data_IF_053222709317
#
_entry.id   IF_053222709317
#
_cell.length_a   1.000
_cell.length_b   1.000
_cell.length_c   1.000
_cell.angle_alpha   90.00
_cell.angle_beta   90.00
_cell.angle_gamma   90.00
#
_symmetry.space_group_name_H-M   'P 1'
#
loop_
_entity.id
_entity.type
_entity.pdbx_description
1 polymer ?
#
# COMPACT_ATOMS: atom_id res chain seq x y z
N UNK A 1 22.30 1.43 -8.00
CA UNK A 1 21.08 0.73 -7.51
C UNK A 1 19.88 0.82 -7.19
N UNK A 2 18.71 1.38 -7.49
CA UNK A 2 17.51 1.59 -7.38
C UNK A 2 16.87 0.45 -6.35
N UNK A 3 16.57 1.53 -5.35
CA UNK A 3 15.86 0.11 -4.34
C UNK A 3 14.80 -0.05 -4.61
N UNK A 4 14.20 -0.80 -4.89
CA UNK A 4 12.88 -1.46 -5.08
C UNK A 4 11.39 -0.36 -4.42
N UNK A 5 10.82 0.27 -5.24
CA UNK A 5 9.91 0.90 -4.32
C UNK A 5 9.29 -0.17 -3.11
N UNK A 6 8.87 0.38 -1.79
CA UNK A 6 9.16 -0.51 -0.40
C UNK A 6 7.49 -1.35 -0.52
N UNK A 7 6.98 -1.47 -1.57
CA UNK A 7 5.67 -2.40 -1.93
C UNK A 7 6.02 -3.85 -2.61
N UNK A 8 7.58 -3.73 -2.59
CA UNK A 8 8.12 -5.35 -2.44
C UNK A 8 8.78 -5.54 -1.48
N UNK A 9 8.97 -5.12 -0.30
CA UNK A 9 9.47 -5.44 1.18
C UNK A 9 8.89 -6.78 1.64
N UNK A 10 9.74 -8.04 1.59
CA UNK A 10 9.20 -9.49 2.15
C UNK A 10 9.15 -9.36 3.71
N UNK A 11 9.59 -8.59 4.20
CA UNK A 11 9.21 -8.35 6.08
C UNK A 11 7.46 -7.98 6.10
N UNK A 12 6.91 -6.94 4.85
CA UNK A 12 5.94 -6.24 5.02
C UNK A 12 4.55 -7.17 4.82
N UNK A 13 4.43 -8.40 4.56
CA UNK A 13 3.89 -9.37 5.09
C UNK A 13 3.64 -10.40 6.39
N UNK A 14 2.42 -11.12 6.21
CA UNK A 14 2.28 -12.34 7.02
C UNK A 14 1.60 -11.90 8.27
N UNK A 15 0.98 -13.01 9.44
CA UNK A 15 0.01 -12.74 10.17
C UNK A 15 0.62 -11.87 11.22
N UNK A 16 -0.39 -10.79 12.02
CA UNK A 16 0.25 -9.73 12.50
C UNK A 16 0.82 -8.46 12.01
N UNK A 17 0.45 -8.48 10.94
CA UNK A 17 1.14 -7.23 10.19
C UNK A 17 -0.13 -5.75 10.29
N UNK A 18 0.37 -4.77 11.24
CA UNK A 18 -0.62 -3.92 11.19
C UNK A 18 -0.22 -3.27 10.98
N UNK A 19 -0.69 -1.94 9.98
CA UNK A 19 -0.62 -0.93 8.70
C UNK A 19 -1.14 0.19 9.47
N UNK A 20 -0.65 1.30 9.70
CA UNK A 20 -1.66 2.94 10.30
C UNK A 20 -1.11 3.75 8.97
N UNK A 21 -2.06 4.68 8.56
CA UNK A 21 -1.65 5.87 7.82
C UNK A 21 -2.40 6.80 8.37
N UNK A 22 -0.94 8.53 7.86
CA UNK A 22 -1.89 9.41 8.33
C UNK A 22 -1.45 10.22 7.07
N UNK A 23 -2.30 11.56 6.86
CA UNK A 23 -2.44 12.61 5.47
C UNK A 23 -1.93 13.85 6.08
N UNK A 24 -1.45 14.33 5.69
CA UNK A 24 -0.65 15.69 6.06
C UNK A 24 -0.32 16.76 4.83
N UNK A 25 -0.62 17.76 4.97
CA UNK A 25 -0.24 18.96 3.97
C UNK A 25 0.71 19.66 4.21
N UNK A 26 2.39 19.73 3.64
CA UNK A 26 3.72 20.50 3.93
C UNK A 26 3.06 21.87 3.17
N UNK A 27 3.27 22.63 4.04
CA UNK A 27 4.03 24.39 3.41
C UNK A 27 5.22 23.96 2.98
N UNK A 28 5.31 23.99 1.64
CA UNK A 28 6.40 24.04 1.16
C UNK A 28 6.70 25.57 0.67
N UNK A 29 7.73 25.85 1.01
CA UNK A 29 8.54 27.06 1.33
C UNK A 29 8.16 28.07 -0.08
N UNK A 30 7.39 28.43 -0.02
CA UNK A 30 6.54 29.76 -1.38
C UNK A 30 5.63 28.97 -2.30
N UNK A 31 4.47 28.79 -1.32
CA UNK A 31 3.42 28.95 -2.43
C UNK A 31 2.37 27.35 -2.66
N UNK A 32 3.15 26.28 -2.57
CA UNK A 32 1.73 24.94 -2.70
C UNK A 32 1.87 24.09 -1.86
N UNK A 33 1.20 23.73 -1.06
CA UNK A 33 0.48 22.88 -0.34
C UNK A 33 1.11 21.22 -1.05
N UNK A 34 2.16 20.79 -0.38
CA UNK A 34 2.09 19.45 -0.60
C UNK A 34 1.66 18.46 0.27
N UNK A 35 0.47 17.51 -0.16
CA UNK A 35 0.25 15.92 0.04
C UNK A 35 1.16 15.30 0.40
N UNK A 36 1.41 14.78 1.44
CA UNK A 36 2.14 13.89 2.85
C UNK A 36 1.90 12.78 2.82
N UNK A 37 1.99 11.42 2.80
CA UNK A 37 1.42 10.46 3.19
C UNK A 37 2.55 9.59 3.94
N UNK A 38 2.36 9.22 5.52
CA UNK A 38 2.92 8.51 6.39
C UNK A 38 2.32 7.50 6.91
N UNK A 39 3.40 6.55 6.33
CA UNK A 39 2.49 4.90 7.55
C UNK A 39 3.62 4.59 8.01
N UNK A 40 2.89 3.89 8.64
CA UNK A 40 4.02 2.84 10.10
C UNK A 40 3.33 1.49 9.36
N UNK A 41 4.45 0.82 9.24
CA UNK A 41 4.03 -1.08 9.75
C UNK A 41 4.64 -1.35 10.63
N UNK A 42 4.12 -2.12 11.66
CA UNK A 42 4.18 -2.56 12.58
C UNK A 42 3.51 -4.35 12.66
N UNK A 43 4.56 -5.58 12.62
CA UNK A 43 4.39 -6.44 12.51
C UNK A 43 3.96 -6.89 14.50
N UNK A 44 2.99 -7.10 14.74
CA UNK A 44 2.77 -7.18 16.21
C UNK A 44 2.99 -8.54 17.21
N UNK A 45 3.08 -9.64 15.94
CA UNK A 45 3.94 -10.73 16.16
C UNK A 45 5.41 -10.95 16.70
N UNK A 46 6.26 -10.19 15.43
CA UNK A 46 7.85 -10.16 15.61
C UNK A 46 8.07 -9.07 16.30
N UNK A 47 7.76 -7.83 16.80
CA UNK A 47 7.64 -6.81 17.02
C UNK A 47 8.68 -5.70 15.39
N UNK A 48 9.27 -6.25 14.66
CA UNK A 48 9.28 -5.32 13.27
C UNK A 48 8.37 -4.33 12.83
N UNK A 49 9.13 -3.08 12.62
CA UNK A 49 8.40 -1.77 12.55
C UNK A 49 9.25 -1.12 11.39
N UNK A 50 8.52 0.00 10.59
CA UNK A 50 9.30 0.76 9.88
C UNK A 50 8.33 2.19 9.72
N UNK A 51 9.01 3.39 9.08
CA UNK A 51 8.01 4.22 8.89
C UNK A 51 8.28 4.50 7.39
N UNK A 52 7.38 4.85 6.46
CA UNK A 52 6.90 5.07 5.25
C UNK A 52 6.56 6.78 4.80
N UNK A 53 7.53 7.07 3.76
CA UNK A 53 7.00 8.83 3.76
C UNK A 53 6.58 8.35 2.40
N UNK A 54 5.33 8.74 2.03
CA UNK A 54 5.10 8.88 -0.27
C UNK A 54 4.87 7.20 -0.37
N UNK A 55 5.37 6.61 0.56
CA UNK A 55 5.54 4.78 0.19
C UNK A 55 7.03 4.71 0.03
N UNK A 56 7.88 5.51 0.57
CA UNK A 56 9.53 4.93 0.60
C UNK A 56 9.93 5.04 2.18
N UNK A 57 10.85 4.25 2.56
CA UNK A 57 11.22 3.75 3.82
C UNK A 57 11.63 5.31 4.55
N UNK A 58 11.53 5.87 5.36
CA UNK A 58 12.50 6.07 6.26
C UNK A 58 13.88 6.34 7.12
N UNK A 59 14.97 6.08 6.32
CA UNK A 59 16.17 5.64 7.11
C UNK A 59 16.58 6.16 8.38
N UNK A 60 17.20 4.84 9.09
CA UNK A 60 16.60 4.63 10.27
C UNK A 60 15.65 4.61 11.39
N UNK A 61 14.71 4.22 10.64
CA UNK A 61 13.00 3.90 11.72
C UNK A 61 12.93 2.64 11.23
N UNK A 62 13.73 1.72 10.88
CA UNK A 62 13.66 0.19 11.12
C UNK A 62 13.92 -0.70 12.96
N UNK A 63 12.97 -1.15 13.35
CA UNK A 63 13.79 -1.91 13.98
C UNK A 63 12.63 -2.56 14.74
N UNK A 64 12.56 -3.17 16.09
CA UNK A 64 11.45 -4.21 16.74
C UNK A 64 11.36 -3.40 18.02
N UNK A 65 9.70 -3.12 18.13
CA UNK A 65 9.15 -3.06 19.54
C UNK A 65 8.92 -4.38 19.91
N UNK A 66 8.75 -4.41 21.58
CA UNK A 66 8.37 -5.20 22.30
C UNK A 66 6.89 -5.08 23.05
N UNK A 67 6.06 -6.30 23.44
CA UNK A 67 4.94 -6.17 24.08
C UNK A 67 5.18 -4.88 25.91
N UNK A 68 4.86 -3.68 25.17
CA UNK A 68 5.40 -3.24 26.99
C UNK A 68 6.55 -1.73 26.49
N UNK A 69 6.67 -2.03 25.50
CA UNK A 69 7.57 -0.89 25.25
C UNK A 69 6.56 -0.03 24.22
N UNK A 70 7.04 1.42 25.20
CA UNK A 70 6.69 2.71 24.52
C UNK A 70 7.33 3.54 23.54
N UNK A 71 7.54 3.56 22.57
CA UNK A 71 8.19 4.11 21.17
C UNK A 71 7.89 5.26 20.36
N UNK A 72 8.65 6.05 20.66
CA UNK A 72 8.80 7.01 19.63
C UNK A 72 10.28 7.14 18.70
N UNK A 73 9.43 7.70 17.20
CA UNK A 73 10.14 7.25 15.98
C UNK A 73 9.79 8.75 15.49
N UNK A 74 11.23 10.04 15.25
CA UNK A 74 10.86 10.82 15.22
C UNK A 74 12.06 11.06 13.50
N UNK A 75 11.35 12.23 12.97
CA UNK A 75 12.09 12.45 11.56
C UNK A 75 11.71 13.87 11.37
N UNK A 76 12.23 14.04 9.70
CA UNK A 76 11.98 15.27 9.42
C UNK A 76 11.49 14.83 8.10
N UNK A 77 9.56 16.00 7.36
CA UNK A 77 9.80 15.58 6.17
C UNK A 77 9.70 16.99 5.47
N UNK A 78 10.13 17.34 4.77
CA UNK A 78 10.07 19.01 4.34
C UNK A 78 10.25 20.05 5.06
N UNK A 79 11.51 19.70 6.67
CA UNK A 79 11.44 20.39 7.30
C UNK A 79 10.85 20.31 8.52
N UNK A 80 9.62 20.10 8.19
CA UNK A 80 9.03 19.87 9.60
C UNK A 80 9.25 18.62 10.33
N UNK A 81 9.49 18.68 11.39
CA UNK A 81 8.79 16.96 12.53
C UNK A 81 8.21 16.51 12.87
N UNK A 82 8.42 15.31 12.45
CA UNK A 82 7.82 14.33 12.15
C UNK A 82 7.98 13.39 13.50
N UNK A 83 6.59 12.89 14.18
CA UNK A 83 7.00 12.02 15.40
C UNK A 83 6.17 10.81 15.17
N UNK A 84 6.17 9.16 14.78
CA UNK A 84 5.57 8.46 15.06
C UNK A 84 5.78 7.43 16.25
N UNK A 85 4.33 7.63 17.00
CA UNK A 85 4.74 6.61 18.19
C UNK A 85 3.93 5.19 18.27
N UNK A 86 4.10 4.26 18.70
CA UNK A 86 3.39 2.84 19.51
C UNK A 86 3.88 2.76 20.59
N UNK A 87 2.59 2.88 20.97
CA UNK A 87 2.15 2.40 22.46
C UNK A 87 0.78 1.66 22.53
N UNK A 88 0.69 1.07 24.17
CA UNK A 88 0.30 -0.45 24.46
C UNK A 88 -1.25 0.34 25.33
N UNK A 89 -1.60 0.04 25.27
CA UNK A 89 -3.15 0.03 26.07
C UNK A 89 -3.01 -1.40 26.48
N UNK A 90 -3.91 -2.03 27.14
CA UNK A 90 -3.56 -3.15 28.18
C UNK A 90 -3.96 -4.44 27.20
N UNK A 91 -4.52 -4.11 26.03
CA UNK A 91 -5.35 -4.86 24.54
C UNK A 91 -5.01 -4.74 23.41
N UNK A 92 -4.52 -3.55 23.22
CA UNK A 92 -3.84 -3.67 21.97
C UNK A 92 -2.81 -2.39 21.80
N UNK A 93 -1.99 -2.68 20.73
CA UNK A 93 -1.30 -1.57 20.36
C UNK A 93 -2.18 -0.72 19.84
N UNK A 94 -1.41 0.80 20.60
CA UNK A 94 -1.99 2.08 19.93
C UNK A 94 -0.79 3.26 19.05
N UNK A 95 -1.57 3.57 17.99
CA UNK A 95 -0.53 4.46 17.58
C UNK A 95 -1.25 5.60 16.87
N UNK A 96 0.13 6.82 17.14
CA UNK A 96 -0.42 7.86 17.02
C UNK A 96 0.73 8.45 15.94
N UNK A 97 0.81 9.63 15.67
CA UNK A 97 1.70 10.01 14.33
C UNK A 97 1.23 12.17 14.75
N UNK A 98 2.20 12.39 15.13
CA UNK A 98 2.18 14.33 14.98
C UNK A 98 3.36 14.64 14.01
N UNK A 99 3.13 16.11 13.54
CA UNK A 99 3.73 16.98 12.76
C UNK A 99 3.67 18.25 13.50
N UNK A 100 4.91 18.36 14.28
CA UNK A 100 4.55 20.18 14.52
C UNK A 100 4.07 19.97 16.15
N UNK A 101 4.46 18.78 16.11
CA UNK A 101 3.54 18.46 17.80
C UNK A 101 2.04 18.26 17.67
N UNK A 102 1.25 19.21 16.53
CA UNK A 102 -0.32 18.49 16.33
C UNK A 102 -0.37 17.24 15.73
N UNK A 103 -1.43 16.48 16.50
CA UNK A 103 -2.04 15.16 16.50
C UNK A 103 -2.57 15.09 14.61
N UNK A 104 -2.46 14.38 14.31
CA UNK A 104 -3.06 13.51 13.03
C UNK A 104 -4.02 12.79 12.96
N UNK A 105 -5.04 12.71 12.57
CA UNK A 105 -6.13 11.77 12.28
C UNK A 105 -5.49 10.68 11.58
N UNK A 106 -6.01 9.28 12.08
CA UNK A 106 -5.58 8.33 11.38
C UNK A 106 -6.71 8.10 9.81
N UNK A 107 -6.28 7.81 8.68
CA UNK A 107 -7.48 7.94 7.43
C UNK A 107 -8.50 7.04 7.51
N UNK A 108 -8.45 5.80 8.02
CA UNK A 108 -9.16 4.68 8.12
C UNK A 108 -10.45 5.23 9.11
N UNK A 109 -10.32 6.30 10.41
CA UNK A 109 -10.69 6.84 10.90
C UNK A 109 -11.56 8.09 10.33
N UNK A 110 -11.31 8.88 9.62
CA UNK A 110 -11.88 9.83 8.91
C UNK A 110 -13.23 8.93 8.13
N UNK A 111 -14.31 9.94 7.74
CA UNK A 111 -15.72 9.26 7.49
C UNK A 111 -15.60 9.22 6.18
N UNK A 112 -15.94 9.18 4.95
CA UNK A 112 -15.94 9.04 3.51
C UNK A 112 -14.57 9.02 3.19
N UNK A 113 -14.42 9.90 1.83
CA UNK A 113 -13.27 10.64 1.42
C UNK A 113 -12.19 10.40 2.51
N UNK A 114 -11.22 9.61 2.61
CA UNK A 114 -9.93 10.79 3.63
C UNK A 114 -9.16 11.58 2.28
N UNK A 115 -9.38 11.82 1.15
CA UNK A 115 -8.83 12.67 0.28
C UNK A 115 -9.92 13.56 0.23
N UNK A 116 -10.90 13.74 0.41
CA UNK A 116 -12.05 14.65 -0.07
C UNK A 116 -11.62 16.43 -0.34
N UNK A 117 -10.41 16.69 0.88
CA UNK A 117 -9.95 17.89 1.22
C UNK A 117 -8.68 18.48 0.36
N UNK A 118 -8.18 17.16 -0.25
CA UNK A 118 -6.97 16.86 -1.26
C UNK A 118 -7.35 16.78 -2.67
N UNK A 119 -8.92 16.04 -2.94
CA UNK A 119 -8.81 16.20 -4.47
C UNK A 119 -8.35 16.72 -6.12
N UNK A 120 -8.21 17.89 -5.09
CA UNK A 120 -7.15 19.02 -6.86
C UNK A 120 -6.25 18.35 -6.78
N UNK A 121 -5.12 17.33 -5.53
CA UNK A 121 -4.09 17.04 -5.70
C UNK A 121 -3.97 15.50 -6.35
N UNK A 122 -4.91 14.47 -6.13
CA UNK A 122 -4.65 13.50 -6.79
C UNK A 122 -5.88 12.33 -7.51
N UNK A 123 -4.64 12.50 -8.57
CA UNK A 123 -5.59 11.49 -9.73
C UNK A 123 -5.62 9.96 -9.42
N UNK A 124 -7.01 10.01 -8.93
CA UNK A 124 -6.92 8.60 -8.69
C UNK A 124 -7.18 6.95 -9.46
N UNK A 125 -6.79 6.13 -9.36
CA UNK A 125 -7.54 4.94 -10.23
C UNK A 125 -8.99 5.03 -10.65
N UNK A 126 -9.30 5.16 -11.76
CA UNK A 126 -10.63 4.85 -12.36
C UNK A 126 -11.00 4.20 -12.83
N UNK A 127 -10.26 3.33 -13.92
CA UNK A 127 -10.16 1.82 -14.34
C UNK A 127 -9.28 1.58 -14.53
N UNK A 128 -9.50 -0.08 -14.56
CA UNK A 128 -8.36 -0.86 -14.72
C UNK A 128 -8.50 -2.23 -15.85
N UNK A 129 -7.52 -2.77 -16.74
CA UNK A 129 -7.94 -3.45 -17.62
C UNK A 129 -6.67 -4.49 -17.37
N UNK A 130 -7.18 -5.49 -17.64
CA UNK A 130 -6.15 -6.66 -17.99
C UNK A 130 -5.71 -6.84 -19.30
N UNK A 131 -4.76 -6.68 -19.61
CA UNK A 131 -3.99 -7.05 -20.89
C UNK A 131 -3.34 -8.67 -20.78
N UNK A 132 -1.96 -8.76 -21.32
CA UNK A 132 -1.39 -10.43 -21.34
C UNK A 132 -0.92 -10.97 -20.46
N UNK A 133 -0.76 -11.78 -20.06
CA UNK A 133 0.09 -12.68 -19.21
C UNK A 133 1.28 -13.38 -20.05
N UNK A 134 2.21 -13.25 -19.05
CA UNK A 134 3.81 -13.35 -19.71
C UNK A 134 4.47 -14.63 -18.82
N UNK A 135 5.45 -15.42 -18.73
CA UNK A 135 6.01 -16.18 -18.52
C UNK A 135 7.69 -15.09 -18.34
N UNK A 136 8.22 -15.65 -17.11
CA UNK A 136 9.51 -14.65 -16.93
C UNK A 136 10.49 -15.51 -15.95
N UNK A 137 12.04 -15.53 -16.07
CA UNK A 137 13.22 -15.91 -15.44
C UNK A 137 13.38 -14.96 -14.99
N UNK A 138 13.24 -14.93 -13.30
CA UNK A 138 14.44 -14.15 -12.37
C UNK A 138 14.95 -14.86 -11.72
N UNK A 139 16.64 -14.69 -11.17
CA UNK A 139 17.35 -15.79 -10.71
C UNK A 139 17.08 -17.42 -10.64
N UNK A 140 16.58 -17.55 -11.41
CA UNK A 140 16.61 -19.13 -11.99
C UNK A 140 15.41 -19.24 -12.11
N UNK A 141 14.22 -18.36 -11.49
CA UNK A 141 12.73 -19.09 -11.28
C UNK A 141 11.71 -18.40 -12.12
N UNK A 142 11.56 -19.20 -12.44
CA UNK A 142 9.95 -19.30 -13.48
C UNK A 142 9.31 -18.64 -12.66
N UNK A 143 7.97 -17.58 -13.28
CA UNK A 143 6.75 -16.58 -12.87
C UNK A 143 6.10 -16.63 -13.93
N UNK A 144 4.32 -16.36 -13.60
CA UNK A 144 3.77 -15.43 -14.29
C UNK A 144 3.72 -14.30 -14.02
N UNK A 145 3.82 -13.04 -14.51
CA UNK A 145 3.13 -11.87 -14.34
C UNK A 145 2.28 -11.44 -15.67
N UNK A 146 1.30 -10.85 -14.64
CA UNK A 146 -0.28 -9.98 -15.52
C UNK A 146 0.22 -8.57 -15.70
N UNK A 147 -0.36 -8.24 -17.17
CA UNK A 147 -0.11 -6.95 -17.42
C UNK A 147 -1.47 -6.19 -16.99
N UNK A 148 -1.13 -5.28 -15.99
CA UNK A 148 -2.66 -4.80 -15.20
C UNK A 148 -2.41 -2.60 -16.16
N UNK A 149 -3.48 -2.38 -16.48
CA UNK A 149 -3.51 -1.25 -17.32
C UNK A 149 -4.03 -0.55 -16.80
N UNK A 150 -4.23 0.81 -15.78
CA UNK A 150 -4.72 1.76 -15.07
C UNK A 150 -4.96 2.94 -16.04
N UNK A 151 -6.28 4.02 -15.84
CA UNK A 151 -6.63 4.87 -16.26
C UNK A 151 -7.03 5.63 -14.71
N UNK A 152 -6.10 6.96 -15.08
CA UNK A 152 -6.80 7.80 -13.84
C UNK A 152 -7.96 8.69 -14.12
N UNK A 153 -8.47 9.49 -12.69
CA UNK A 153 -9.27 10.52 -13.40
C UNK A 153 -8.73 12.00 -13.98
N UNK A 154 -7.66 11.93 -14.27
CA UNK A 154 -6.73 12.93 -15.02
C UNK A 154 -6.78 12.46 -16.14
N UNK A 155 -7.23 11.16 -16.46
CA UNK A 155 -6.98 10.73 -17.86
C UNK A 155 -5.45 10.06 -18.62
N UNK A 156 -4.68 10.21 -17.36
CA UNK A 156 -3.36 9.79 -17.39
C UNK A 156 -3.36 8.09 -17.33
N UNK A 157 -2.69 7.20 -18.39
CA UNK A 157 -2.73 5.45 -17.90
C UNK A 157 -1.26 5.32 -17.44
N UNK A 158 -1.06 4.54 -17.28
CA UNK A 158 0.11 3.13 -16.94
C UNK A 158 -0.10 1.82 -16.74
N UNK A 159 0.89 1.15 -17.42
CA UNK A 159 0.83 -0.24 -17.28
C UNK A 159 2.19 -0.94 -16.55
N UNK A 160 1.87 -1.99 -15.60
CA UNK A 160 2.58 -2.40 -14.81
C UNK A 160 1.89 -3.81 -15.05
N UNK A 161 3.46 -4.67 -15.00
CA UNK A 161 3.58 -6.14 -14.87
C UNK A 161 3.47 -6.17 -13.13
N UNK A 162 2.38 -7.31 -13.00
CA UNK A 162 2.56 -7.94 -11.57
C UNK A 162 2.46 -9.35 -11.41
N UNK A 163 2.81 -10.43 -10.81
CA UNK A 163 3.14 -11.86 -10.55
C UNK A 163 1.57 -11.97 -9.25
N UNK A 164 1.06 -12.83 -9.57
CA UNK A 164 0.16 -13.58 -8.66
C UNK A 164 0.81 -12.74 -6.73
N UNK A 165 1.51 -13.18 -6.77
CA UNK A 165 2.26 -13.26 -5.21
C UNK A 165 1.91 -11.87 -5.28
N UNK A 166 1.88 -10.68 -5.98
CA UNK A 166 2.26 -9.64 -5.28
C UNK A 166 0.61 -8.78 -5.39
N UNK A 167 -0.39 -9.48 -5.83
CA UNK A 167 -2.06 -9.28 -5.62
C UNK A 167 -2.13 -9.93 -3.97
N UNK A 168 -1.61 -10.88 -3.85
CA UNK A 168 -1.27 -11.72 -2.54
C UNK A 168 -0.72 -10.65 -1.39
N UNK A 169 0.29 -10.37 -1.40
CA UNK A 169 0.95 -9.35 -0.72
C UNK A 169 0.11 -8.16 -0.80
N UNK A 170 -0.60 -7.36 -1.35
CA UNK A 170 -1.49 -6.41 -1.75
C UNK A 170 -2.76 -6.20 -0.65
N UNK A 171 -3.39 -7.82 -0.99
CA UNK A 171 -4.40 -8.35 -0.19
C UNK A 171 -4.10 -8.31 1.59
N UNK A 172 -2.88 -9.34 1.84
CA UNK A 172 -2.67 -9.23 3.29
C UNK A 172 -2.36 -7.67 4.12
N UNK A 173 -1.24 -6.53 3.32
CA UNK A 173 -1.47 -5.36 3.58
C UNK A 173 -2.62 -4.32 3.61
N UNK A 174 -3.35 -4.30 2.83
CA UNK A 174 -5.16 -3.62 2.77
C UNK A 174 -5.57 -4.52 3.89
N UNK A 175 -5.86 -5.55 4.25
CA UNK A 175 -6.34 -6.22 5.21
C UNK A 175 -5.85 -6.00 6.54
N UNK A 176 -4.85 -5.81 6.38
CA UNK A 176 -3.85 -4.86 8.17
C UNK A 176 -4.35 -3.23 8.07
N UNK A 177 -4.32 -3.03 7.28
CA UNK A 177 -4.48 -1.16 6.83
C UNK A 177 -6.04 -1.08 7.59
N UNK A 178 -6.60 -1.93 7.23
CA UNK A 178 -8.50 -1.94 7.57
C UNK A 178 -9.04 -2.43 8.82
N UNK A 179 -7.34 -3.28 9.62
CA UNK A 179 -8.03 -3.41 10.85
C UNK A 179 -8.77 -3.29 12.04
N UNK A 180 -10.16 -3.62 12.30
CA UNK A 180 -10.46 -2.46 13.14
C UNK A 180 -12.22 -1.45 12.66
N UNK A 181 -11.37 -1.80 11.08
CA UNK A 181 -12.59 -1.05 10.18
C UNK A 181 -13.54 -1.44 10.16
N UNK A 182 -15.29 -1.84 9.88
CA UNK A 182 -16.29 -2.17 8.84
C UNK A 182 -15.94 -2.54 7.60
N UNK A 183 -15.05 -1.42 7.16
CA UNK A 183 -14.56 -1.85 5.58
C UNK A 183 -13.87 -2.93 4.78
N UNK A 184 -13.45 -4.03 6.14
CA UNK A 184 -12.48 -4.74 5.98
C UNK A 184 -13.52 -5.93 5.75
N UNK A 185 -14.88 -5.75 5.87
CA UNK A 185 -15.73 -6.81 5.39
C UNK A 185 -15.93 -6.34 3.68
N UNK A 186 -15.69 -5.31 3.20
CA UNK A 186 -16.29 -5.16 2.00
C UNK A 186 -14.85 -5.69 1.35
N UNK A 187 -13.38 -5.85 1.63
CA UNK A 187 -12.91 -5.95 0.69
C UNK A 187 -13.02 -7.60 0.33
N UNK A 188 -12.89 -7.58 -0.90
CA UNK A 188 -12.99 -8.93 -1.67
C UNK A 188 -12.09 -9.96 -1.74
N UNK A 189 -11.82 -11.02 -0.79
CA UNK A 189 -10.92 -12.13 -1.24
C UNK A 189 -10.36 -12.26 -2.17
N UNK A 190 -8.62 -12.86 -2.16
CA UNK A 190 -7.97 -13.52 -3.19
C UNK A 190 -8.29 -14.21 -4.11
N UNK A 191 -8.19 -14.51 -5.40
CA UNK A 191 -8.33 -15.86 -5.74
C UNK A 191 -7.87 -16.61 -5.22
N UNK A 192 -7.82 -17.70 -5.29
CA UNK A 192 -6.84 -18.97 -4.23
C UNK A 192 -5.72 -19.29 -4.74
N UNK A 193 -4.77 -19.58 -3.95
CA UNK A 193 -3.92 -20.43 -4.99
C UNK A 193 -4.22 -21.83 -5.32
N UNK A 194 -4.33 -22.18 -6.80
CA UNK A 194 -4.52 -23.13 -7.08
C UNK A 194 -3.12 -24.11 -6.48
N UNK A 195 -4.08 -25.12 -5.29
CA UNK A 195 -3.64 -26.41 -4.89
C UNK A 195 -3.28 -27.62 -5.52
N UNK A 196 -2.61 -27.52 -6.30
CA UNK A 196 -2.30 -28.42 -7.66
C UNK A 196 -1.25 -28.30 -8.36
N UNK A 197 -0.56 -29.12 -8.32
CA UNK A 197 1.13 -29.54 -9.00
C UNK A 197 1.67 -28.85 -10.16
N UNK A 198 2.79 -28.66 -9.76
CA UNK A 198 3.70 -27.35 -10.47
C UNK A 198 3.78 -27.57 -11.93
N UNK A 199 3.30 -28.81 -12.65
CA UNK A 199 3.15 -29.09 -13.97
C UNK A 199 1.80 -28.30 -14.92
N UNK A 200 0.89 -27.77 -13.58
CA UNK A 200 -0.27 -27.49 -14.52
C UNK A 200 -0.13 -26.03 -14.17
N UNK A 201 0.72 -25.29 -13.76
CA UNK A 201 1.10 -23.89 -13.05
C UNK A 201 1.18 -23.17 -13.94
N UNK A 202 1.21 -22.95 -15.45
CA UNK A 202 1.89 -22.59 -16.39
C UNK A 202 1.21 -22.73 -17.98
N UNK A 203 0.05 -23.88 -17.43
CA UNK A 203 -1.14 -23.63 -18.82
C UNK A 203 -1.68 -22.57 -19.26
N UNK A 204 -1.96 -22.29 -20.64
CA UNK A 204 -2.47 -20.66 -21.06
C UNK A 204 -3.77 -20.53 -20.57
N UNK A 205 -4.65 -21.91 -20.10
CA UNK A 205 -6.17 -21.86 -19.85
C UNK A 205 -6.25 -21.42 -18.12
N UNK A 206 -5.19 -22.06 -17.23
CA UNK A 206 -5.09 -21.55 -15.68
C UNK A 206 -4.28 -19.86 -15.81
N UNK A 207 -3.58 -19.55 -16.89
CA UNK A 207 -3.16 -17.97 -16.64
C UNK A 207 -4.38 -17.29 -16.72
N UNK A 208 -4.89 -17.41 -18.34
CA UNK A 208 -6.49 -17.23 -18.52
C UNK A 208 -7.39 -16.97 -17.16
N UNK A 209 -7.41 -18.34 -16.69
CA UNK A 209 -8.62 -17.99 -15.72
C UNK A 209 -7.83 -17.15 -14.50
N UNK A 210 -7.11 -17.49 -13.89
CA UNK A 210 -6.12 -16.43 -13.26
C UNK A 210 -6.49 -15.40 -13.24
N UNK A 211 -6.19 -14.38 -14.35
CA UNK A 211 -6.40 -13.34 -15.36
C UNK A 211 -7.43 -12.61 -15.34
N UNK A 212 -8.80 -13.66 -15.29
CA UNK A 212 -9.84 -12.78 -15.37
C UNK A 212 -10.14 -12.40 -13.62
N UNK A 213 -10.15 -14.21 -12.95
CA UNK A 213 -9.95 -13.68 -11.30
C UNK A 213 -9.83 -12.66 -10.92
N UNK A 214 -8.21 -12.14 -11.36
CA UNK A 214 -7.36 -11.32 -10.69
C UNK A 214 -8.13 -9.61 -11.43
N UNK A 215 -8.63 -10.02 -12.34
CA UNK A 215 -9.56 -8.47 -12.95
C UNK A 215 -10.56 -8.58 -12.12
N UNK A 216 -11.09 -9.41 -11.83
CA UNK A 216 -12.45 -8.89 -11.00
C UNK A 216 -12.27 -8.78 -9.50
N UNK A 217 -11.47 -9.68 -9.08
CA UNK A 217 -11.10 -9.31 -7.75
C UNK A 217 -10.71 -7.83 -7.69
N UNK A 218 -9.53 -7.60 -8.40
CA UNK A 218 -8.97 -5.28 -8.72
C UNK A 218 -9.99 -4.54 -8.63
N UNK A 219 -11.17 -4.78 -9.69
CA UNK A 219 -12.30 -4.12 -9.93
C UNK A 219 -13.38 -3.77 -9.03
N UNK A 220 -13.58 -4.86 -8.06
CA UNK A 220 -13.93 -5.12 -6.76
C UNK A 220 -13.62 -3.94 -5.87
N UNK A 221 -12.45 -4.15 -5.68
CA UNK A 221 -11.71 -3.32 -4.47
C UNK A 221 -11.65 -1.99 -5.17
N UNK A 222 -11.58 -1.64 -5.93
CA UNK A 222 -11.56 -0.46 -6.59
C UNK A 222 -12.55 0.55 -6.55
N UNK A 223 -13.85 -0.41 -6.79
CA UNK A 223 -15.36 0.06 -5.97
C UNK A 223 -15.09 0.65 -4.61
N UNK A 224 -14.61 0.53 -3.79
CA UNK A 224 -13.82 1.00 -2.14
C UNK A 224 -13.37 2.27 -1.92
N UNK A 225 -13.62 3.31 -2.61
CA UNK A 225 -13.19 4.58 -2.28
C UNK A 225 -11.69 4.55 -1.52
N UNK A 226 -12.09 3.85 -0.23
CA UNK A 226 -10.46 4.11 0.60
C UNK A 226 -8.96 3.44 0.62
N UNK A 227 -9.78 1.95 -0.36
CA UNK A 227 -8.43 1.18 -1.34
C UNK A 227 -8.13 1.96 -2.55
N UNK A 228 -9.00 2.54 -3.46
CA UNK A 228 -8.55 3.43 -4.38
C UNK A 228 -7.40 4.23 -3.83
N UNK A 229 -7.73 5.27 -3.10
CA UNK A 229 -6.41 6.11 -2.52
C UNK A 229 -5.55 5.93 -1.52
N UNK A 230 -5.83 4.24 -0.76
CA UNK A 230 -4.62 3.88 -0.45
C UNK A 230 -3.29 3.83 -1.08
N UNK A 231 -2.19 3.80 -0.32
CA UNK A 231 -0.61 4.19 -0.54
C UNK A 231 0.02 2.82 -1.38
N UNK A 232 -0.78 1.69 -0.53
CA UNK A 232 -0.15 0.07 -1.50
C UNK A 232 -0.77 0.27 -2.84
N UNK A 233 -2.39 0.34 -2.77
CA UNK A 233 -2.57 0.49 -4.26
C UNK A 233 -2.18 1.01 -5.40
N UNK A 234 -1.92 2.76 -4.75
CA UNK A 234 -1.57 3.61 -5.49
C UNK A 234 -0.17 2.80 -6.34
N UNK A 235 1.03 2.38 -5.66
CA UNK A 235 2.09 1.66 -5.72
C UNK A 235 1.88 0.66 -6.27
N UNK A 236 1.15 -0.17 -6.10
CA UNK A 236 0.61 -1.19 -6.89
C UNK A 236 0.66 -0.97 -8.22
N UNK A 237 -0.87 0.06 -8.78
CA UNK A 237 -1.04 0.12 -9.81
C UNK A 237 0.26 0.81 -10.36
N UNK A 238 1.21 1.24 -9.98
CA UNK A 238 2.01 2.29 -10.98
C UNK A 238 2.06 3.05 -10.56
N UNK A 239 1.00 4.44 -9.99
CA UNK A 239 0.83 5.47 -9.42
C UNK A 239 1.62 6.01 -8.08
N UNK A 240 1.75 7.57 -8.45
CA UNK A 240 2.26 8.61 -7.30
C UNK A 240 1.36 8.41 -5.64
N UNK A 241 2.00 7.73 -4.79
CA UNK A 241 0.94 8.03 -3.17
C UNK A 241 0.69 9.46 -3.21
N UNK A 242 1.36 10.41 -3.78
CA UNK A 242 0.89 11.98 -3.37
C UNK A 242 0.50 12.67 -4.90
N UNK A 243 0.30 12.24 -5.92
CA UNK A 243 0.09 12.98 -7.03
C UNK A 243 -1.28 12.02 -7.98
N UNK A 244 -1.34 10.73 -7.23
CA UNK A 244 -1.94 9.75 -8.36
C UNK A 244 -1.16 9.72 -9.92
N UNK A 245 -0.66 9.93 -10.16
CA UNK A 245 0.09 9.90 -11.53
C UNK A 245 1.10 8.77 -11.42
N UNK A 246 0.98 8.42 -13.15
CA UNK A 246 1.83 7.09 -12.97
C UNK A 246 3.56 7.34 -12.72
N UNK A 247 4.24 6.66 -11.88
CA UNK A 247 5.57 6.36 -11.80
C UNK A 247 6.40 6.68 -12.76
N UNK A 248 6.82 7.28 -13.11
CA UNK A 248 8.66 7.58 -13.75
C UNK A 248 9.50 6.21 -13.96
N UNK A 249 8.70 5.34 -14.04
CA UNK A 249 9.62 3.91 -13.90
C UNK A 249 10.81 4.24 -15.00
N UNK A 250 11.40 4.59 -14.69
CA UNK A 250 13.21 4.60 -15.49
C UNK A 250 14.07 3.75 -15.33
#
# INVERSE_FOLDING_TARGET
MFSLPAALDPHSTGRGLATRHWTWSSAAQGRRLKLRRIQLRHNIVSGSRYVLVDGREVEGTRGNTSRGDQLLVTFKVDGSAVEVSIDHDRLAFVYNCRVEGDELVEANAIAGDPMAGFSECLALPDTVEFGNARRQVEDGEEFVQYEVTTQTTAGETVTVWRRFSDFIKLHQRLSSSFLGSHLRVNIPDPPSKASGFFTKKFSQDLMQERRLSLRDFLTRWLDVEKVKSNVDTLLFLGLSPTTGRPLHLG
#
